data_IF_177269872067
#
_entry.id   IF_177269872067
#
_cell.length_a   1.000
_cell.length_b   1.000
_cell.length_c   1.000
_cell.angle_alpha   90.00
_cell.angle_beta   90.00
_cell.angle_gamma   90.00
#
_symmetry.space_group_name_H-M   'P 1'
#
loop_
_entity.id
_entity.type
_entity.pdbx_description
1 polymer ?
#
# COMPACT_ATOMS: atom_id res chain seq x y z
N UNK A 1 -8.35 -21.88 1.46
CA UNK A 1 -8.22 -20.94 2.01
C UNK A 1 -9.67 -20.47 2.46
N UNK A 2 -9.89 -20.42 3.34
CA UNK A 2 -10.95 -19.50 3.73
C UNK A 2 -10.46 -18.13 4.37
N UNK A 3 -10.97 -17.07 3.84
CA UNK A 3 -11.66 -15.68 4.38
C UNK A 3 -12.01 -15.48 5.91
N UNK A 4 -11.43 -15.23 6.65
CA UNK A 4 -12.66 -14.81 8.13
C UNK A 4 -12.56 -13.60 8.11
N UNK A 5 -14.22 -13.06 8.37
CA UNK A 5 -14.14 -11.77 8.83
C UNK A 5 -14.80 -11.74 9.96
N UNK A 6 -14.09 -11.14 10.91
CA UNK A 6 -14.62 -10.66 12.66
C UNK A 6 -15.18 -8.74 12.56
N UNK A 7 -15.93 -8.96 12.81
CA UNK A 7 -16.97 -7.62 13.02
C UNK A 7 -17.06 -7.21 14.23
N UNK A 8 -17.04 -6.27 15.09
CA UNK A 8 -17.76 -5.79 16.57
C UNK A 8 -17.42 -4.47 16.58
N UNK A 9 -18.34 -4.37 17.55
CA UNK A 9 -18.79 -2.70 17.58
C UNK A 9 -17.78 -1.89 18.77
N UNK A 10 -17.15 -2.83 19.04
CA UNK A 10 -15.89 -1.88 20.01
C UNK A 10 -14.74 -2.23 19.56
N UNK A 11 -13.04 -2.18 19.28
CA UNK A 11 -12.24 -2.80 18.51
C UNK A 11 -11.22 -3.25 19.52
N UNK A 12 -11.85 -3.21 20.94
CA UNK A 12 -11.12 -4.10 21.96
C UNK A 12 -11.47 -5.66 21.97
N UNK A 13 -12.43 -5.68 21.37
CA UNK A 13 -12.99 -7.47 21.03
C UNK A 13 -12.19 -8.10 20.09
N UNK A 14 -11.86 -7.50 18.49
CA UNK A 14 -11.11 -7.70 17.67
C UNK A 14 -10.04 -8.11 18.49
N UNK A 15 -9.36 -7.40 19.15
CA UNK A 15 -7.69 -7.26 19.70
C UNK A 15 -7.53 -8.63 20.51
N UNK A 16 -8.61 -8.85 21.32
CA UNK A 16 -8.68 -9.87 21.91
C UNK A 16 -8.53 -11.35 21.27
N UNK A 17 -9.34 -10.88 20.47
CA UNK A 17 -9.12 -12.02 19.39
C UNK A 17 -7.97 -12.48 18.83
N UNK A 18 -7.34 -11.25 18.09
CA UNK A 18 -6.50 -11.27 17.24
C UNK A 18 -5.14 -11.82 18.15
N UNK A 19 -4.94 -11.75 19.57
CA UNK A 19 -4.43 -11.89 20.49
C UNK A 19 -4.57 -13.47 21.10
N UNK A 20 -5.64 -14.01 20.47
CA UNK A 20 -6.03 -15.23 20.79
C UNK A 20 -4.90 -15.94 19.38
N UNK A 21 -5.09 -15.46 18.41
CA UNK A 21 -4.36 -16.01 17.32
C UNK A 21 -3.07 -15.70 17.60
N UNK A 22 -2.61 -14.97 17.63
CA UNK A 22 -0.97 -14.73 18.12
C UNK A 22 -0.91 -15.46 18.99
N UNK A 23 -1.15 -16.12 19.87
CA UNK A 23 -0.95 -17.19 21.18
C UNK A 23 -0.75 -18.42 20.31
N UNK A 24 -0.82 -18.69 19.37
CA UNK A 24 0.09 -19.74 18.64
C UNK A 24 1.18 -19.04 17.74
N UNK A 25 2.45 -19.46 18.43
CA UNK A 25 3.74 -18.93 17.80
C UNK A 25 3.72 -19.58 16.47
N UNK A 26 4.45 -18.68 15.26
CA UNK A 26 4.83 -19.19 13.75
C UNK A 26 5.91 -20.60 13.51
N UNK A 27 5.57 -21.12 12.63
CA UNK A 27 6.15 -22.21 12.63
C UNK A 27 8.12 -21.73 12.01
N UNK A 28 8.41 -20.80 11.84
CA UNK A 28 9.28 -19.82 11.27
C UNK A 28 9.52 -18.53 12.71
N UNK A 29 10.44 -18.59 13.96
CA UNK A 29 10.52 -17.80 14.66
C UNK A 29 11.13 -16.37 14.07
N UNK A 30 11.56 -16.61 13.20
CA UNK A 30 12.31 -15.22 12.29
C UNK A 30 11.24 -14.79 11.68
N UNK A 31 10.20 -15.56 11.13
CA UNK A 31 9.10 -14.36 9.92
C UNK A 31 8.39 -13.34 10.88
N UNK A 32 8.45 -12.38 10.51
CA UNK A 32 7.22 -11.33 11.26
C UNK A 32 5.92 -11.50 11.16
N UNK A 33 5.04 -11.24 11.93
CA UNK A 33 3.66 -11.36 11.81
C UNK A 33 3.35 -9.79 11.03
N UNK A 34 2.43 -10.25 9.94
CA UNK A 34 2.07 -9.72 9.20
C UNK A 34 0.67 -9.21 9.58
N UNK A 35 0.28 -7.37 10.18
CA UNK A 35 -1.06 -7.01 10.78
C UNK A 35 -1.17 -5.71 10.22
N UNK A 36 -1.55 -5.66 8.68
CA UNK A 36 -2.06 -4.39 8.22
C UNK A 36 -3.11 -3.39 8.93
N UNK A 37 -2.43 -2.46 9.15
CA UNK A 37 -3.30 -1.06 9.42
C UNK A 37 -3.08 0.31 8.77
N UNK A 38 -4.46 0.89 8.91
CA UNK A 38 -4.41 2.18 8.03
C UNK A 38 -3.54 3.18 8.38
N UNK A 39 -3.00 3.38 9.95
CA UNK A 39 -2.35 4.30 10.09
C UNK A 39 -1.47 4.35 11.52
N UNK A 40 -0.66 4.86 11.19
CA UNK A 40 0.22 4.93 12.76
C UNK A 40 -0.09 5.28 14.14
N UNK A 41 -1.18 5.59 14.36
CA UNK A 41 -2.20 5.88 15.64
C UNK A 41 -2.27 4.50 15.87
N UNK A 42 -3.17 3.60 15.17
CA UNK A 42 -3.51 2.27 14.69
C UNK A 42 -2.70 1.28 15.09
N UNK A 43 -1.47 1.30 14.59
CA UNK A 43 -0.30 1.02 14.66
C UNK A 43 0.42 0.59 16.33
N UNK A 44 0.62 2.05 16.70
CA UNK A 44 1.06 2.20 18.11
C UNK A 44 0.22 1.33 18.92
N UNK A 45 -0.77 1.61 19.21
CA UNK A 45 -2.21 1.22 19.76
C UNK A 45 -2.06 -0.05 20.20
N UNK A 46 -2.13 -0.48 18.77
CA UNK A 46 -2.32 -2.15 18.98
C UNK A 46 -1.41 -2.99 19.44
N UNK A 47 -0.09 -2.67 18.96
CA UNK A 47 1.35 -3.18 19.63
C UNK A 47 0.98 -2.46 20.86
N UNK A 48 0.88 -2.10 21.62
CA UNK A 48 0.65 -1.85 23.05
C UNK A 48 -0.42 -3.18 23.80
N UNK A 49 -1.41 -3.08 22.99
CA UNK A 49 -2.51 -3.76 23.46
C UNK A 49 -2.18 -5.26 23.35
N UNK A 50 -1.54 -5.83 22.08
CA UNK A 50 -0.85 -6.77 21.86
C UNK A 50 -0.10 -7.10 23.06
N UNK A 51 0.95 -6.92 23.03
CA UNK A 51 1.36 -6.81 24.07
C UNK A 51 1.25 -6.91 25.66
N UNK A 52 0.25 -6.08 25.99
CA UNK A 52 -0.45 -6.35 27.52
C UNK A 52 -1.04 -7.54 27.23
N UNK A 53 -1.99 -8.00 26.08
CA UNK A 53 -3.07 -8.83 25.97
C UNK A 53 -2.16 -10.42 26.01
N UNK A 54 -1.53 -10.61 25.49
CA UNK A 54 -0.45 -11.46 25.39
C UNK A 54 0.05 -11.29 26.95
N UNK A 55 0.65 -10.93 27.91
CA UNK A 55 1.36 -11.00 28.90
C UNK A 55 0.04 -11.31 29.94
N UNK A 56 -1.19 -10.82 29.71
CA UNK A 56 -2.37 -11.36 30.26
C UNK A 56 -2.39 -12.75 30.13
N UNK A 57 -2.38 -13.09 29.05
CA UNK A 57 -2.62 -14.51 28.98
C UNK A 57 -1.67 -15.63 29.16
N UNK A 58 -0.35 -15.04 30.02
CA UNK A 58 1.00 -16.12 30.53
C UNK A 58 1.44 -16.31 29.49
N UNK A 59 1.86 -15.11 28.17
CA UNK A 59 2.65 -15.81 27.03
C UNK A 59 3.73 -14.32 26.69
N UNK A 60 4.79 -14.90 26.96
CA UNK A 60 5.86 -13.72 26.82
C UNK A 60 6.11 -12.72 27.84
N UNK A 61 7.03 -11.62 27.89
CA UNK A 61 7.06 -10.96 28.72
C UNK A 61 6.58 -9.75 28.80
N UNK A 62 5.45 -9.85 27.84
CA UNK A 62 4.57 -8.06 27.77
C UNK A 62 5.20 -7.49 26.75
N UNK A 63 5.76 -7.92 25.56
CA UNK A 63 6.07 -7.57 24.45
C UNK A 63 5.98 -8.27 23.12
N UNK A 64 5.26 -7.12 22.35
CA UNK A 64 4.97 -7.09 20.95
C UNK A 64 6.19 -6.64 20.13
N UNK A 65 7.19 -7.87 19.09
CA UNK A 65 8.18 -7.28 18.85
C UNK A 65 8.20 -8.33 17.82
N UNK A 66 9.12 -7.82 16.28
CA UNK A 66 9.11 -8.59 15.19
C UNK A 66 7.46 -8.70 14.32
N UNK A 67 6.87 -7.61 14.42
CA UNK A 67 5.69 -7.63 13.62
C UNK A 67 5.54 -6.12 12.76
N UNK A 68 5.29 -6.33 11.75
CA UNK A 68 5.30 -5.57 10.35
C UNK A 68 3.55 -4.85 9.99
N UNK A 69 3.55 -3.61 10.09
CA UNK A 69 2.80 -3.12 10.15
C UNK A 69 2.52 -2.29 8.85
N UNK A 70 2.19 -2.85 7.68
CA UNK A 70 2.28 -2.05 6.42
C UNK A 70 0.98 -1.87 6.48
N UNK A 71 0.40 -0.59 5.56
CA UNK A 71 -0.62 -0.07 5.27
C UNK A 71 -1.61 -1.26 4.58
N UNK A 72 -2.90 -1.75 4.25
CA UNK A 72 -3.47 -2.28 3.51
C UNK A 72 -3.08 -1.99 1.84
N UNK A 73 -2.51 -0.68 1.12
CA UNK A 73 -2.57 -0.43 -0.36
C UNK A 73 -1.03 -0.78 -0.58
N UNK A 74 -0.20 -0.92 0.23
CA UNK A 74 1.14 -1.43 0.83
C UNK A 74 1.14 -3.09 0.65
N UNK A 75 0.43 -3.43 1.53
CA UNK A 75 0.75 -4.94 1.79
C UNK A 75 -0.07 -6.12 0.29
N UNK A 76 -1.04 -5.20 -0.41
CA UNK A 76 -1.64 -5.23 -1.47
C UNK A 76 -1.04 -5.09 -2.80
N UNK A 77 0.19 -4.29 -2.78
CA UNK A 77 1.53 -4.39 -3.56
C UNK A 77 2.17 -5.32 -3.51
N UNK A 78 2.54 -5.27 -2.14
CA UNK A 78 3.62 -6.59 -2.07
C UNK A 78 3.17 -7.55 -2.65
N UNK A 79 2.22 -8.25 -2.05
CA UNK A 79 1.56 -9.43 -2.66
C UNK A 79 1.39 -9.71 -4.04
N UNK A 80 1.45 -8.73 -4.95
CA UNK A 80 1.14 -8.47 -6.13
C UNK A 80 2.30 -8.80 -7.12
N UNK A 81 3.44 -7.72 -6.40
CA UNK A 81 4.52 -7.47 -6.72
C UNK A 81 5.45 -9.03 -7.23
N UNK A 82 4.78 -9.65 -5.57
CA UNK A 82 5.62 -11.10 -5.46
C UNK A 82 5.13 -12.28 -6.37
N UNK A 83 4.39 -12.00 -7.26
CA UNK A 83 3.63 -12.90 -8.36
C UNK A 83 4.68 -12.24 -9.73
N UNK A 84 5.48 -13.19 -10.32
CA UNK A 84 6.34 -12.02 -11.54
C UNK A 84 4.97 -12.29 -13.04
N UNK A 85 3.94 -12.68 -13.07
CA UNK A 85 3.06 -12.84 -14.04
C UNK A 85 2.04 -11.24 -13.62
N UNK A 86 2.06 -11.01 -12.52
CA UNK A 86 1.85 -9.33 -11.78
C UNK A 86 2.52 -8.44 -12.22
N UNK A 87 3.73 -8.63 -11.81
CA UNK A 87 4.95 -7.95 -10.87
C UNK A 87 4.91 -6.47 -12.18
N UNK A 88 4.97 -6.97 -13.40
CA UNK A 88 5.20 -6.00 -14.43
C UNK A 88 4.14 -5.21 -14.82
N UNK A 89 3.09 -5.25 -14.63
CA UNK A 89 1.82 -4.58 -14.62
C UNK A 89 2.08 -3.70 -13.38
N UNK A 90 2.02 -4.50 -12.37
CA UNK A 90 2.22 -3.39 -11.34
C UNK A 90 2.86 -2.24 -11.22
N UNK A 91 4.42 -2.72 -11.92
CA UNK A 91 5.40 -1.54 -12.30
C UNK A 91 5.21 -1.01 -13.28
N UNK A 92 4.88 -1.08 -14.11
CA UNK A 92 4.26 -0.06 -15.11
C UNK A 92 3.10 0.73 -14.82
N UNK A 93 2.05 0.60 -13.92
CA UNK A 93 1.09 1.77 -13.49
C UNK A 93 1.79 2.25 -12.26
N UNK A 94 2.75 1.85 -11.60
CA UNK A 94 3.40 2.89 -10.15
C UNK A 94 3.64 4.31 -10.89
N UNK A 95 3.33 4.96 -10.07
CA UNK A 95 3.16 6.41 -10.28
C UNK A 95 4.62 7.52 -11.22
N UNK A 96 5.86 7.05 -10.24
CA UNK A 96 7.02 7.71 -10.73
C UNK A 96 7.29 6.71 -12.24
N UNK A 97 7.02 5.52 -12.37
CA UNK A 97 6.63 4.88 -13.75
C UNK A 97 6.38 5.57 -14.94
N UNK A 98 4.84 5.76 -14.45
CA UNK A 98 3.88 6.53 -15.21
C UNK A 98 4.53 8.17 -15.42
N UNK A 99 4.84 8.75 -14.61
CA UNK A 99 5.45 9.92 -15.13
C UNK A 99 6.01 9.84 -16.39
N UNK A 100 7.46 8.51 -16.16
CA UNK A 100 8.64 8.66 -17.44
C UNK A 100 7.66 8.12 -18.40
N UNK A 101 6.52 6.92 -18.73
CA UNK A 101 5.60 6.83 -19.50
C UNK A 101 4.60 7.86 -20.21
N UNK A 102 4.31 9.06 -19.62
CA UNK A 102 3.59 9.51 -19.99
C UNK A 102 4.64 10.97 -20.83
N UNK A 103 5.84 10.76 -20.17
CA UNK A 103 6.98 11.97 -21.01
C UNK A 103 7.71 11.36 -22.20
N UNK A 104 7.65 9.93 -22.16
CA UNK A 104 7.74 9.71 -23.55
C UNK A 104 6.74 9.53 -24.31
N UNK A 105 4.89 9.28 -24.24
CA UNK A 105 4.26 9.28 -24.73
C UNK A 105 4.23 10.62 -25.46
N UNK A 106 3.96 11.83 -24.57
CA UNK A 106 4.52 13.43 -25.40
C UNK A 106 5.64 13.35 -25.96
N UNK A 107 6.56 12.83 -25.73
CA UNK A 107 7.80 12.96 -27.05
C UNK A 107 7.49 12.43 -28.24
N UNK A 108 6.34 11.34 -28.31
CA UNK A 108 6.53 10.54 -29.40
C UNK A 108 5.75 10.88 -30.11
N UNK A 109 4.58 11.37 -29.73
CA UNK A 109 3.60 12.19 -30.66
C UNK A 109 3.06 13.72 -30.32
N UNK A 110 4.52 14.71 -30.52
CA UNK A 110 4.41 16.00 -30.18
C UNK A 110 3.91 16.76 -31.20
N UNK A 111 2.94 16.29 -32.06
CA UNK A 111 2.17 16.92 -33.00
C UNK A 111 0.47 16.34 -33.66
N UNK A 112 0.33 15.65 -32.48
CA UNK A 112 -0.72 14.43 -32.25
C UNK A 112 -1.91 15.78 -32.28
N UNK A 113 -3.01 15.62 -33.13
CA UNK A 113 -4.41 16.55 -32.98
C UNK A 113 -4.45 16.65 -31.35
N UNK A 114 -4.98 15.57 -30.72
CA UNK A 114 -5.25 15.20 -29.10
C UNK A 114 -4.77 15.99 -28.23
N UNK A 115 -3.25 15.93 -28.48
CA UNK A 115 -2.18 16.49 -28.00
C UNK A 115 -2.39 18.15 -27.80
N UNK A 116 -2.20 18.65 -28.34
CA UNK A 116 -2.71 20.40 -28.82
C UNK A 116 -2.67 21.21 -27.58
N UNK A 117 -3.71 20.70 -26.67
CA UNK A 117 -3.71 21.33 -25.13
C UNK A 117 -2.81 21.50 -24.27
N UNK A 118 -2.08 20.40 -24.56
CA UNK A 118 -0.75 19.48 -23.41
C UNK A 118 0.54 20.48 -24.69
N UNK A 119 0.48 20.47 -25.51
CA UNK A 119 1.90 21.36 -26.24
C UNK A 119 1.64 22.50 -26.41
N UNK A 120 0.36 22.95 -26.44
CA UNK A 120 0.59 24.79 -26.13
C UNK A 120 0.89 24.95 -24.46
N UNK A 121 0.19 24.13 -23.84
CA UNK A 121 0.70 24.34 -22.38
C UNK A 121 2.40 24.44 -21.76
N UNK A 122 3.08 23.35 -22.52
CA UNK A 122 4.12 23.08 -22.55
C UNK A 122 5.34 24.41 -23.44
N UNK A 123 4.43 24.91 -24.91
CA UNK A 123 5.02 25.70 -25.26
C UNK A 123 5.37 27.05 -24.74
N UNK A 124 4.66 27.84 -23.81
CA UNK A 124 4.53 28.68 -22.89
C UNK A 124 5.70 28.61 -21.74
N UNK A 125 6.43 27.59 -21.44
CA UNK A 125 7.47 27.38 -20.51
C UNK A 125 7.45 25.50 -20.77
N UNK A 126 9.01 25.57 -20.86
CA UNK A 126 9.31 24.29 -21.35
C UNK A 126 9.50 23.39 -19.55
N UNK A 127 9.65 23.82 -18.55
CA UNK A 127 9.09 23.38 -17.29
C UNK A 127 7.98 22.81 -17.19
N UNK A 128 6.77 22.84 -17.60
CA UNK A 128 5.62 22.42 -17.57
C UNK A 128 5.38 21.00 -18.40
N UNK A 129 6.18 20.90 -18.89
CA UNK A 129 6.66 19.21 -19.67
C UNK A 129 6.80 18.50 -18.33
N UNK A 130 7.43 18.27 -17.18
CA UNK A 130 7.06 17.70 -16.39
C UNK A 130 6.22 18.20 -15.05
N UNK A 131 4.89 19.31 -15.23
CA UNK A 131 4.44 19.54 -14.56
C UNK A 131 2.99 18.70 -15.19
N UNK A 132 3.25 18.91 -16.83
CA UNK A 132 1.61 18.06 -16.99
C UNK A 132 1.86 16.64 -17.02
N UNK A 133 3.19 15.74 -17.15
CA UNK A 133 3.23 14.57 -17.21
C UNK A 133 3.04 14.03 -15.54
N UNK A 134 3.46 15.00 -14.46
CA UNK A 134 3.35 14.48 -13.33
C UNK A 134 1.07 14.53 -12.66
N UNK A 135 0.97 15.39 -13.47
CA UNK A 135 -0.69 15.80 -13.02
C UNK A 135 -1.36 14.70 -14.21
N UNK A 136 -1.06 14.59 -15.25
CA UNK A 136 -1.74 13.64 -16.13
C UNK A 136 -1.47 12.17 -15.20
N UNK A 137 0.08 11.66 -14.78
CA UNK A 137 0.24 10.49 -14.19
C UNK A 137 -0.73 10.39 -12.88
N UNK A 138 -0.49 10.87 -12.11
CA UNK A 138 -1.49 10.93 -10.84
C UNK A 138 -3.32 11.38 -11.35
N UNK A 139 -3.82 11.33 -12.22
CA UNK A 139 -4.89 11.16 -12.64
C UNK A 139 -5.15 9.27 -13.34
N UNK A 140 -4.37 9.42 -13.51
CA UNK A 140 -4.04 7.24 -14.16
C UNK A 140 -4.13 6.75 -12.47
N UNK A 141 -3.51 7.16 -12.01
CA UNK A 141 -3.10 6.14 -10.66
C UNK A 141 -4.35 6.36 -9.75
N UNK A 142 -4.92 7.38 -10.18
CA UNK A 142 -6.27 7.81 -9.40
C UNK A 142 -7.63 6.76 -10.21
N UNK A 143 -7.31 6.78 -11.43
CA UNK A 143 -8.27 6.11 -12.45
C UNK A 143 -8.28 4.40 -11.89
N UNK A 144 -7.23 4.41 -11.99
CA UNK A 144 -6.56 2.86 -11.44
C UNK A 144 -7.29 1.89 -10.12
N UNK A 145 -7.88 2.99 -9.39
CA UNK A 145 -7.86 2.92 -8.10
C UNK A 145 -9.73 2.54 -7.57
N UNK A 146 -10.28 3.94 -8.98
CA UNK A 146 -12.07 3.68 -8.61
C UNK A 146 -12.64 3.63 -9.45
N UNK A 147 -11.59 2.52 -10.52
CA UNK A 147 -12.73 2.34 -11.93
C UNK A 147 -13.36 1.03 -11.63
#
# INVERSE_FOLDING_TARGET
>A
MAVSVHVAPHPDALVARLCDVLAEPPDNPFAPELIAVPTRGIERWLTQRIASGLADRGIGDGIAANIEFPSPRQLVREVLLAVPDLAASVEAWQTDQLISHVLGAIDAHSSAPWLRLVERYIEADPANRLAAATKIARLFATYGRRR
#
